data_IF_785818934158
#
_entry.id   IF_785818934158
#
_cell.length_a   1.000
_cell.length_b   1.000
_cell.length_c   1.000
_cell.angle_alpha   90.00
_cell.angle_beta   90.00
_cell.angle_gamma   90.00
#
_symmetry.space_group_name_H-M   'P 1'
#
loop_
_entity.id
_entity.type
_entity.pdbx_description
1 polymer ?
#
# COMPACT_ATOMS: atom_id res chain seq x y z
N UNK A 1 36.45 9.36 -27.66
CA UNK A 1 35.23 8.51 -27.58
C UNK A 1 34.60 7.49 -27.25
N UNK A 2 34.99 7.86 -25.66
CA UNK A 2 34.73 5.93 -25.32
C UNK A 2 33.25 6.21 -23.97
N UNK A 3 32.63 8.08 -23.84
CA UNK A 3 31.65 8.08 -23.24
C UNK A 3 30.45 7.89 -23.75
N UNK A 4 30.31 7.99 -25.00
CA UNK A 4 28.69 7.36 -25.90
C UNK A 4 27.97 6.23 -25.68
N UNK A 5 29.23 5.27 -25.64
CA UNK A 5 29.10 3.23 -25.49
C UNK A 5 28.36 3.51 -23.92
N UNK A 6 28.86 4.13 -22.78
CA UNK A 6 28.44 3.57 -21.63
C UNK A 6 27.49 4.58 -20.88
N UNK A 7 26.21 5.04 -21.94
CA UNK A 7 24.75 6.01 -21.38
C UNK A 7 23.62 5.22 -22.16
N UNK A 8 24.55 4.31 -23.39
CA UNK A 8 23.40 3.27 -24.32
C UNK A 8 23.52 1.85 -22.95
N UNK A 9 24.63 1.83 -22.70
CA UNK A 9 24.51 0.37 -22.17
C UNK A 9 23.58 0.11 -21.10
N UNK A 10 23.01 1.74 -20.43
CA UNK A 10 22.19 1.44 -19.29
C UNK A 10 21.06 1.72 -19.40
N UNK A 11 20.57 2.16 -20.79
CA UNK A 11 19.31 1.67 -21.30
C UNK A 11 19.13 0.61 -21.98
N UNK A 12 20.33 -0.28 -21.94
CA UNK A 12 19.73 -1.91 -22.96
C UNK A 12 19.66 -2.74 -21.33
N UNK A 13 19.94 -2.07 -20.05
CA UNK A 13 19.60 -2.65 -19.12
C UNK A 13 18.24 -2.17 -18.22
N UNK A 14 17.53 -2.86 -18.99
CA UNK A 14 15.64 -1.99 -18.59
C UNK A 14 15.69 -2.24 -16.83
N UNK A 15 16.34 -1.28 -15.87
CA UNK A 15 15.44 -1.01 -15.08
C UNK A 15 13.95 0.07 -15.59
N UNK A 16 13.17 -0.92 -15.44
CA UNK A 16 11.67 -0.19 -15.50
C UNK A 16 11.69 0.85 -14.10
N UNK A 17 11.85 1.80 -14.44
CA UNK A 17 11.41 2.45 -13.39
C UNK A 17 9.98 2.57 -13.18
N UNK A 18 9.72 1.28 -12.20
CA UNK A 18 8.40 1.07 -12.34
C UNK A 18 7.64 2.42 -11.87
N UNK A 19 6.62 2.42 -12.19
CA UNK A 19 4.98 3.26 -11.68
C UNK A 19 5.23 3.28 -9.94
N UNK A 20 5.93 3.50 -9.56
CA UNK A 20 6.06 3.32 -7.94
C UNK A 20 5.13 3.59 -7.05
N UNK A 21 4.85 2.60 -6.92
CA UNK A 21 3.44 2.61 -5.78
C UNK A 21 4.61 2.53 -4.40
N UNK A 22 3.84 3.57 -3.62
CA UNK A 22 3.72 3.29 -2.02
C UNK A 22 3.43 3.36 -1.44
N UNK A 23 4.03 2.69 -0.10
CA UNK A 23 2.69 2.09 0.73
C UNK A 23 3.58 2.73 2.45
N UNK A 24 2.54 3.43 2.93
CA UNK A 24 2.80 4.21 4.19
C UNK A 24 2.10 3.65 5.45
N UNK A 25 2.71 2.89 6.37
CA UNK A 25 1.74 1.72 7.86
C UNK A 25 1.67 2.96 8.65
N UNK A 26 0.44 3.37 9.20
CA UNK A 26 0.70 3.45 10.60
C UNK A 26 -0.59 2.93 11.31
N UNK A 27 -0.48 3.60 12.88
CA UNK A 27 -1.17 3.15 13.66
C UNK A 27 -2.01 4.31 14.00
N UNK A 28 -3.59 3.88 13.91
CA UNK A 28 -4.10 5.07 14.76
C UNK A 28 -4.52 4.65 16.17
N UNK A 29 -5.47 6.05 16.30
CA UNK A 29 -5.24 6.45 18.12
C UNK A 29 -6.84 5.16 19.03
N UNK A 30 -7.40 4.48 17.91
CA UNK A 30 -8.02 3.31 18.04
C UNK A 30 -7.19 1.77 18.36
N UNK A 31 -5.89 2.04 18.01
CA UNK A 31 -4.80 0.69 17.89
C UNK A 31 -5.31 -0.17 16.41
N UNK A 32 -5.66 0.64 15.28
CA UNK A 32 -5.96 -0.21 13.91
C UNK A 32 -5.07 -0.07 13.41
N UNK A 33 -4.57 -0.96 13.07
CA UNK A 33 -3.71 -0.11 11.57
C UNK A 33 -3.82 0.04 10.62
N UNK A 34 -3.47 1.17 10.36
CA UNK A 34 -3.88 1.93 8.89
C UNK A 34 -2.72 1.93 7.90
N UNK A 35 -2.99 1.82 6.40
CA UNK A 35 -1.78 1.12 5.05
C UNK A 35 -2.73 2.37 4.27
N UNK A 36 -1.49 3.36 4.00
CA UNK A 36 -1.95 4.11 2.58
C UNK A 36 -1.26 4.01 1.57
N UNK A 37 -1.74 3.89 0.73
CA UNK A 37 -0.98 3.07 -0.95
C UNK A 37 -1.66 4.15 -1.85
N UNK A 38 -0.13 5.08 -1.73
CA UNK A 38 -0.26 5.79 -3.03
C UNK A 38 0.24 5.27 -4.46
N UNK A 39 -0.73 5.68 -5.30
CA UNK A 39 -0.53 5.15 -6.43
C UNK A 39 -0.70 6.03 -7.84
N UNK A 40 -0.06 6.28 -8.97
CA UNK A 40 -0.34 7.41 -9.66
C UNK A 40 -1.79 7.09 -10.50
N UNK A 41 -2.55 7.55 -10.88
CA UNK A 41 -3.66 7.28 -11.42
C UNK A 41 -3.72 7.78 -12.64
N UNK A 42 -4.20 6.90 -13.62
CA UNK A 42 -4.29 6.75 -14.69
C UNK A 42 -5.86 6.72 -15.24
N UNK A 43 -6.22 8.16 -16.34
CA UNK A 43 -7.33 7.81 -16.77
C UNK A 43 -7.94 7.13 -17.81
N UNK A 44 -7.59 6.11 -17.34
CA UNK A 44 -7.94 4.62 -18.24
C UNK A 44 -9.46 3.98 -17.67
N UNK A 45 -10.70 3.68 -18.12
CA UNK A 45 -11.86 3.25 -17.35
C UNK A 45 -11.54 2.01 -17.87
N UNK A 46 -12.14 0.56 -17.45
CA UNK A 46 -13.13 1.00 -15.66
C UNK A 46 -11.79 1.44 -14.89
N UNK A 47 -12.15 2.42 -13.49
CA UNK A 47 -11.16 2.96 -12.96
C UNK A 47 -10.49 2.70 -12.08
N UNK A 48 -9.91 2.65 -10.86
CA UNK A 48 -8.79 2.37 -10.04
C UNK A 48 -9.36 1.31 -8.99
N UNK A 49 -9.54 0.34 -8.88
CA UNK A 49 -9.68 -0.59 -8.31
C UNK A 49 -7.97 -0.89 -7.19
N UNK A 50 -8.92 -1.06 -5.70
CA UNK A 50 -7.43 -1.66 -4.70
C UNK A 50 -7.98 -2.40 -4.17
N UNK A 51 -7.05 -3.33 -4.09
CA UNK A 51 -7.09 -5.24 -3.36
C UNK A 51 -6.20 -5.16 -2.95
N UNK A 52 -6.24 -5.41 -1.11
CA UNK A 52 -5.38 -5.48 -0.37
C UNK A 52 -5.42 -7.09 0.33
N UNK A 53 -4.37 -7.37 0.11
CA UNK A 53 -3.22 -9.10 0.41
C UNK A 53 -2.71 -8.87 1.71
N UNK A 54 -2.73 -9.78 2.65
CA UNK A 54 -1.84 -10.25 3.91
C UNK A 54 -1.28 -11.72 3.50
N UNK A 55 0.10 -11.59 3.02
CA UNK A 55 0.44 -13.46 3.32
C UNK A 55 -0.16 -13.99 2.19
N UNK A 56 -0.39 -12.92 0.94
CA UNK A 56 -0.87 -13.90 -0.34
C UNK A 56 -2.61 -14.17 0.02
N UNK A 57 -3.34 -13.86 1.06
CA UNK A 57 -4.43 -14.09 1.60
C UNK A 57 -5.43 -12.43 0.98
N UNK A 58 -6.30 -12.57 0.80
CA UNK A 58 -7.05 -11.20 -0.17
C UNK A 58 -8.03 -10.99 2.11
N UNK A 59 -7.28 -9.48 1.98
CA UNK A 59 -8.62 -8.78 3.60
C UNK A 59 -9.56 -8.29 2.69
N UNK A 60 -9.22 -7.51 1.69
CA UNK A 60 -10.26 -6.58 1.24
C UNK A 60 -10.27 -6.29 -0.16
N UNK A 61 -11.59 -5.33 -0.94
CA UNK A 61 -10.83 -4.80 -1.92
C UNK A 61 -12.12 -3.81 -2.46
N UNK A 62 -11.89 -2.84 -3.01
CA UNK A 62 -12.65 -1.55 -3.89
C UNK A 62 -13.54 -2.13 -4.99
N UNK A 63 -13.52 -3.82 -5.15
CA UNK A 63 -14.05 -4.14 -6.28
C UNK A 63 -15.26 -5.02 -5.83
N UNK A 64 -16.42 -4.30 -6.19
CA UNK A 64 -17.90 -4.70 -5.72
C UNK A 64 -18.04 -6.45 -5.49
N UNK A 65 -17.04 -7.04 -6.71
CA UNK A 65 -17.65 -8.52 -6.66
C UNK A 65 -16.24 -9.16 -6.16
N UNK A 66 -15.69 -8.78 -5.62
CA UNK A 66 -14.58 -9.03 -4.67
C UNK A 66 -14.89 -9.64 -3.17
N UNK A 67 -14.78 -11.08 -2.87
CA UNK A 67 -15.23 -11.42 -1.19
C UNK A 67 -13.31 -11.49 -0.47
N UNK A 68 -13.59 -10.75 0.33
CA UNK A 68 -12.75 -11.14 1.51
C UNK A 68 -12.70 -11.80 2.17
N UNK A 69 -11.65 -12.24 2.97
CA UNK A 69 -11.14 -13.79 3.53
C UNK A 69 -12.30 -13.63 4.72
N UNK A 70 -13.03 -14.64 5.32
CA UNK A 70 -13.63 -14.74 6.45
C UNK A 70 -13.01 -13.90 7.62
N UNK A 71 -11.67 -14.34 7.74
CA UNK A 71 -10.88 -13.69 8.76
C UNK A 71 -10.82 -12.31 8.24
N UNK A 72 -10.94 -11.62 7.22
CA UNK A 72 -10.49 -10.07 7.32
C UNK A 72 -12.35 -9.41 7.34
N UNK A 73 -12.92 -9.54 6.31
CA UNK A 73 -14.02 -9.22 6.17
C UNK A 73 -14.98 -8.68 7.56
N UNK A 74 -14.56 -8.87 8.45
CA UNK A 74 -14.77 -7.83 9.94
C UNK A 74 -13.86 -7.32 10.51
N UNK A 75 -12.82 -7.30 10.25
CA UNK A 75 -11.45 -6.56 10.60
C UNK A 75 -10.79 -5.90 9.68
N UNK A 76 -10.93 -5.62 8.37
CA UNK A 76 -10.21 -5.30 7.63
C UNK A 76 -11.29 -4.43 6.23
N UNK A 77 -10.77 -2.80 6.55
CA UNK A 77 -11.99 -2.19 5.57
C UNK A 77 -11.43 -1.73 4.49
N UNK A 78 -11.44 -1.50 3.29
CA UNK A 78 -10.73 -1.41 2.39
C UNK A 78 -11.06 -0.02 1.30
N UNK A 79 -10.89 1.54 1.63
CA UNK A 79 -11.51 2.53 1.03
C UNK A 79 -10.63 2.86 -0.44
N UNK A 80 -11.05 3.38 -1.50
CA UNK A 80 -10.39 4.17 -2.14
C UNK A 80 -10.63 5.38 -1.87
N UNK A 81 -9.88 6.63 -1.76
CA UNK A 81 -9.71 8.08 -1.63
C UNK A 81 -9.40 8.37 -3.31
N UNK A 82 -10.33 8.81 -3.70
CA UNK A 82 -9.86 9.28 -5.46
C UNK A 82 -9.49 10.27 -5.26
N UNK A 83 -8.11 10.79 -5.58
CA UNK A 83 -8.04 9.94 -7.48
C UNK A 83 -7.05 8.87 -7.08
N UNK A 84 -5.98 9.10 -6.14
CA UNK A 84 -4.81 8.37 -6.05
C UNK A 84 -4.24 7.75 -5.23
N UNK A 85 -5.26 7.39 -3.96
CA UNK A 85 -5.15 6.80 -2.62
C UNK A 85 -5.82 5.52 -2.55
N UNK A 86 -5.55 4.55 -2.27
CA UNK A 86 -5.87 3.54 -1.70
C UNK A 86 -5.52 3.48 -0.35
N UNK A 87 -6.79 2.87 0.72
CA UNK A 87 -6.48 3.15 2.40
C UNK A 87 -7.06 2.04 2.89
N UNK A 88 -6.03 1.38 3.24
CA UNK A 88 -6.68 -0.08 4.25
C UNK A 88 -6.42 0.36 5.81
N UNK A 89 -7.93 0.02 6.54
CA UNK A 89 -7.80 -0.21 7.87
C UNK A 89 -7.95 -0.99 8.47
N UNK A 90 -7.15 -1.63 9.39
CA UNK A 90 -7.27 -3.00 10.31
C UNK A 90 -7.41 -2.65 11.64
N UNK A 91 -8.56 -3.20 12.15
CA UNK A 91 -9.19 -2.53 13.47
C UNK A 91 -8.50 -3.38 14.59
N UNK A 92 -7.39 -4.23 14.43
CA UNK A 92 -6.93 -5.24 15.24
C UNK A 92 -5.31 -5.62 14.46
N UNK A 93 -4.49 -5.14 14.85
CA UNK A 93 -3.12 -6.22 14.13
C UNK A 93 -3.09 -7.43 15.00
N UNK A 94 -3.95 -8.81 14.41
CA UNK A 94 -4.11 -10.12 15.05
C UNK A 94 -2.77 -10.85 15.32
N UNK A 95 -2.08 -9.87 15.26
CA UNK A 95 -0.07 -11.24 15.98
C UNK A 95 0.71 -9.95 15.50
N UNK A 96 1.26 -10.69 16.61
CA UNK A 96 2.87 -10.47 17.32
C UNK A 96 4.12 -10.80 16.13
N UNK A 97 3.53 -11.80 14.90
CA UNK A 97 4.34 -12.29 14.00
C UNK A 97 4.31 -10.92 12.60
N UNK A 98 5.53 -10.56 11.75
CA UNK A 98 5.46 -10.79 10.44
C UNK A 98 4.65 -10.79 9.96
N UNK A 99 4.01 -9.75 9.03
CA UNK A 99 3.06 -10.33 8.22
C UNK A 99 3.47 -9.76 6.66
N UNK A 100 3.63 -9.76 5.78
CA UNK A 100 3.39 -9.07 4.30
C UNK A 100 2.35 -9.14 4.17
N UNK A 101 2.29 -7.20 3.71
CA UNK A 101 0.88 -6.85 3.62
C UNK A 101 1.31 -6.34 1.64
N UNK A 102 0.42 -6.35 0.97
CA UNK A 102 0.37 -6.17 -0.64
C UNK A 102 -0.93 -5.34 -0.58
N UNK A 103 -0.42 -4.42 -1.41
CA UNK A 103 -1.32 -3.16 -2.13
C UNK A 103 -1.32 -3.54 -3.64
N UNK A 104 -2.76 -3.70 -3.98
CA UNK A 104 -2.98 -4.23 -5.73
C UNK A 104 -3.75 -3.20 -6.14
N UNK A 105 -3.57 -2.69 -7.31
CA UNK A 105 -4.27 -1.24 -8.05
C UNK A 105 -4.05 -1.87 -9.58
N UNK A 106 -5.35 -1.71 -9.74
CA UNK A 106 -5.99 -2.33 -10.90
C UNK A 106 -7.10 -0.99 -11.73
N UNK A 107 -6.13 -0.77 -13.01
CA UNK A 107 -6.72 0.26 -13.65
C UNK A 107 -6.52 -0.13 -15.23
N UNK A 108 -7.29 0.09 -16.16
CA UNK A 108 -7.65 0.06 -17.61
C UNK A 108 -6.73 -2.02 -18.06
N UNK A 109 -6.79 -2.15 -17.01
CA UNK A 109 -6.34 -3.95 -17.53
C UNK A 109 -5.00 -3.78 -16.83
N UNK A 110 -4.23 -3.25 -16.46
CA UNK A 110 -2.86 -2.80 -15.97
C UNK A 110 -3.00 -3.70 -14.39
N UNK A 111 -2.45 -4.07 -13.80
CA UNK A 111 -2.47 -4.33 -12.48
C UNK A 111 -0.64 -4.21 -11.86
N UNK A 112 -0.96 -3.11 -11.24
CA UNK A 112 0.55 -2.76 -10.13
C UNK A 112 0.20 -3.18 -8.59
N UNK A 113 1.32 -3.53 -8.04
CA UNK A 113 1.13 -4.65 -7.08
C UNK A 113 2.56 -4.44 -5.95
N UNK A 114 2.33 -3.89 -4.87
CA UNK A 114 3.61 -3.53 -4.49
C UNK A 114 3.10 -4.09 -2.92
N UNK A 115 4.33 -4.65 -2.18
CA UNK A 115 5.02 -5.33 -1.13
C UNK A 115 5.42 -5.05 0.27
N UNK A 116 4.93 -4.91 1.28
CA UNK A 116 5.87 -4.46 2.77
C UNK A 116 5.48 -5.21 3.54
N UNK A 117 6.78 -5.64 4.25
CA UNK A 117 6.82 -6.57 5.66
C UNK A 117 6.92 -6.03 6.74
N UNK A 118 5.53 -5.88 7.42
CA UNK A 118 5.60 -4.92 8.75
C UNK A 118 5.53 -5.93 9.94
N UNK A 119 6.59 -5.79 10.70
CA UNK A 119 7.01 -5.94 12.04
C UNK A 119 5.99 -5.48 12.99
N UNK A 120 4.88 -5.50 13.49
CA UNK A 120 3.93 -4.71 14.73
C UNK A 120 5.03 -4.39 15.73
N UNK A 121 5.54 -5.03 16.20
CA UNK A 121 6.73 -4.43 17.32
C UNK A 121 7.41 -3.09 16.69
N UNK A 122 8.04 -3.61 15.60
CA UNK A 122 8.94 -2.43 14.84
C UNK A 122 8.23 -0.94 14.42
N UNK A 123 7.30 -1.40 14.08
CA UNK A 123 6.33 -0.34 13.51
C UNK A 123 5.79 0.54 14.28
N UNK A 124 5.50 0.11 15.71
CA UNK A 124 5.00 0.90 16.61
C UNK A 124 6.33 2.04 16.82
N UNK A 125 7.17 1.66 17.18
CA UNK A 125 8.64 2.08 17.39
C UNK A 125 9.02 3.32 16.51
N UNK A 126 8.84 3.29 15.04
CA UNK A 126 9.35 3.84 14.07
C UNK A 126 8.39 4.60 13.37
N UNK A 127 6.61 4.82 13.75
CA UNK A 127 5.52 5.46 13.67
C UNK A 127 4.91 5.68 14.33
N UNK A 128 5.19 5.75 15.78
CA UNK A 128 3.93 5.91 16.98
C UNK A 128 3.96 7.34 16.61
N UNK A 129 3.62 8.48 15.66
CA UNK A 129 2.96 9.46 15.78
C UNK A 129 1.44 9.21 15.26
N UNK A 130 0.51 10.01 16.22
CA UNK A 130 -0.87 9.73 15.85
C UNK A 130 -1.18 10.39 14.50
N UNK A 131 -1.52 9.65 13.89
CA UNK A 131 -2.12 10.09 12.43
C UNK A 131 -3.58 11.49 11.97
N UNK A 132 -2.94 12.31 11.93
CA UNK A 132 -3.97 13.46 11.36
C UNK A 132 -4.34 13.39 10.09
N UNK A 133 -4.64 12.66 9.49
CA UNK A 133 -4.94 12.90 7.52
C UNK A 133 -3.52 12.52 6.62
N UNK A 134 -3.60 11.41 5.82
CA UNK A 134 -2.69 11.02 5.26
C UNK A 134 -1.24 10.55 5.28
N UNK A 135 -0.72 9.47 6.50
CA UNK A 135 -0.08 9.51 6.82
C UNK A 135 1.17 10.46 7.27
N UNK A 136 0.97 11.02 7.79
CA UNK A 136 1.84 13.15 7.90
C UNK A 136 1.97 12.69 9.37
N UNK A 137 3.05 12.14 9.57
CA UNK A 137 3.34 11.88 11.03
C UNK A 137 3.73 13.85 11.72
N UNK A 138 3.04 14.03 11.82
CA UNK A 138 3.16 15.91 13.11
C UNK A 138 3.95 15.17 14.32
N UNK A 139 5.19 15.16 13.98
CA UNK A 139 6.27 15.08 15.21
C UNK A 139 5.49 16.71 16.19
N UNK A 140 5.39 16.01 17.26
CA UNK A 140 5.23 16.79 18.41
C UNK A 140 6.25 17.30 19.31
N UNK A 141 6.32 18.03 18.67
CA UNK A 141 7.77 18.40 19.77
C UNK A 141 6.99 19.13 20.97
N UNK A 142 7.29 18.53 22.41
CA UNK A 142 7.08 19.20 23.60
C UNK A 142 8.36 19.35 24.19
#
# INVERSE_FOLDING_TARGET
MKCFYSVMLVFMLGLSRGQGQELYPCITLERSLRIDCEFSPTDVTPGPYCEFKEDSRLMGSTRPNAQPSLDFRMRAEVTLEPPDMCVLVLSSPLSEKTRTYSCRVIQGGEALENSMALHPRESVRKYGDVCVRACACVRERM
#
